data_IF_633094514175
#
_entry.id   IF_633094514175
#
_cell.length_a   1.000
_cell.length_b   1.000
_cell.length_c   1.000
_cell.angle_alpha   90.00
_cell.angle_beta   90.00
_cell.angle_gamma   90.00
#
_symmetry.space_group_name_H-M   'P 1'
#
loop_
_entity.id
_entity.type
_entity.pdbx_description
1 polymer ?
#
# COMPACT_ATOMS: atom_id res chain seq x y z
N UNK A 1 -4.98 -0.66 -6.55
CA UNK A 1 -5.72 -1.89 -5.66
C UNK A 1 -4.71 -2.50 -5.31
N UNK A 2 -4.66 -3.42 -4.54
CA UNK A 2 -3.85 -4.36 -3.92
C UNK A 2 -4.05 -5.70 -4.19
N UNK A 3 -2.91 -6.31 -5.16
CA UNK A 3 -3.06 -7.65 -5.47
C UNK A 3 -2.32 -8.11 -4.53
N UNK A 4 -2.86 -9.56 -3.57
CA UNK A 4 -2.17 -10.85 -2.43
C UNK A 4 -2.49 -11.78 -2.91
N UNK A 5 -2.03 -12.73 -3.03
CA UNK A 5 -2.01 -14.19 -2.99
C UNK A 5 -0.65 -14.97 -2.14
N UNK A 6 -1.47 -16.16 -1.68
CA UNK A 6 -0.53 -17.10 -0.66
C UNK A 6 -1.16 -18.26 -0.79
N UNK A 7 -1.30 -19.42 -2.01
CA UNK A 7 -1.58 -20.33 -2.14
C UNK A 7 -1.34 -21.43 -0.84
N UNK A 8 -0.08 -21.28 -0.17
CA UNK A 8 0.10 -22.33 1.17
C UNK A 8 -0.51 -22.18 2.03
N UNK A 9 -0.83 -20.94 2.47
CA UNK A 9 -1.75 -20.67 3.94
C UNK A 9 -3.18 -19.95 3.77
N UNK A 10 -3.32 -19.38 2.41
CA UNK A 10 -5.19 -18.96 1.99
C UNK A 10 -5.80 -19.63 1.03
N UNK A 11 -4.95 -20.94 0.29
CA UNK A 11 -5.25 -21.30 -0.91
C UNK A 11 -5.39 -20.49 -2.02
N UNK A 12 -6.01 -21.46 -3.40
CA UNK A 12 -5.68 -20.59 -4.62
C UNK A 12 -6.61 -19.51 -4.85
N UNK A 13 -6.81 -18.68 -3.94
CA UNK A 13 -7.43 -17.35 -4.18
C UNK A 13 -6.86 -16.47 -4.14
N UNK A 14 -7.03 -15.62 -5.44
CA UNK A 14 -6.07 -13.66 -5.67
C UNK A 14 -7.11 -13.21 -4.95
N UNK A 15 -6.81 -12.17 -3.86
CA UNK A 15 -7.26 -11.15 -2.97
C UNK A 15 -7.34 -9.70 -3.70
N UNK A 16 -7.79 -8.99 -4.06
CA UNK A 16 -7.90 -7.92 -5.00
C UNK A 16 -8.40 -6.89 -3.94
N UNK A 17 -7.76 -6.11 -3.13
CA UNK A 17 -8.29 -4.76 -2.31
C UNK A 17 -8.36 -3.33 -3.21
N UNK A 18 -9.65 -3.41 -2.95
CA UNK A 18 -10.02 -2.14 -3.89
C UNK A 18 -10.25 -0.79 -2.69
N UNK A 19 -10.51 -1.40 -1.93
CA UNK A 19 -10.98 -0.03 -0.82
C UNK A 19 -10.80 -0.45 0.57
N UNK A 20 -10.52 0.43 1.70
CA UNK A 20 -11.06 0.35 2.88
C UNK A 20 -12.16 0.05 3.56
N UNK A 21 -12.95 -0.92 4.50
CA UNK A 21 -14.22 -0.87 4.68
C UNK A 21 -14.29 0.50 5.81
N UNK A 22 -13.48 0.66 6.35
CA UNK A 22 -13.75 1.40 7.74
C UNK A 22 -14.36 0.65 8.62
N UNK A 23 -14.51 -0.31 8.68
CA UNK A 23 -15.49 -1.46 10.25
C UNK A 23 -16.93 -1.47 9.65
N UNK A 24 -17.39 -0.77 8.12
CA UNK A 24 -18.56 -0.72 7.48
C UNK A 24 -19.01 -2.71 7.62
N UNK A 25 -20.01 -2.30 7.20
CA UNK A 25 -20.66 -3.92 7.59
C UNK A 25 -20.39 -4.08 5.78
N UNK A 26 -20.06 -5.44 5.32
CA UNK A 26 -19.80 -5.66 3.92
C UNK A 26 -20.77 -7.31 3.73
N UNK A 27 -21.37 -6.87 2.15
CA UNK A 27 -21.74 -7.87 1.92
C UNK A 27 -21.42 -8.52 0.40
N UNK A 28 -21.58 -10.06 0.04
CA UNK A 28 -21.11 -10.30 -1.01
C UNK A 28 -22.03 -11.12 -2.06
N UNK A 29 -21.22 -10.92 -3.33
CA UNK A 29 -22.00 -11.76 -4.24
C UNK A 29 -20.75 -12.65 -5.01
N UNK A 30 -21.27 -13.88 -5.22
CA UNK A 30 -20.29 -14.77 -6.46
C UNK A 30 -21.30 -15.06 -7.45
N UNK A 31 -20.12 -15.23 -8.17
CA UNK A 31 -20.35 -15.90 -9.60
C UNK A 31 -19.25 -16.55 -10.20
N UNK A 32 -19.54 -17.75 -10.10
CA UNK A 32 -18.89 -18.77 -10.77
C UNK A 32 -17.19 -18.45 -9.55
N UNK A 33 -15.83 -18.43 -10.39
CA UNK A 33 -15.08 -18.19 -9.39
C UNK A 33 -14.20 -17.21 -9.02
N UNK A 34 -16.12 -15.92 -9.13
CA UNK A 34 -15.17 -14.09 -8.67
C UNK A 34 -16.29 -14.17 -7.56
N UNK A 35 -16.12 -13.59 -6.36
CA UNK A 35 -16.72 -13.03 -5.56
C UNK A 35 -16.36 -11.59 -5.09
N UNK A 36 -17.45 -10.70 -5.68
CA UNK A 36 -17.32 -9.48 -4.84
C UNK A 36 -17.83 -9.05 -3.33
N UNK A 37 -17.00 -8.31 -2.98
CA UNK A 37 -17.46 -7.90 -1.73
C UNK A 37 -17.60 -6.27 -1.79
N UNK A 38 -18.52 -6.04 -1.07
CA UNK A 38 -19.55 -4.28 -1.33
C UNK A 38 -19.83 -3.93 -0.04
N UNK A 39 -19.79 -2.56 0.52
CA UNK A 39 -20.59 -2.06 1.93
C UNK A 39 -21.76 -2.05 1.48
N UNK A 40 -22.27 -2.57 2.15
CA UNK A 40 -24.06 -3.40 2.13
C UNK A 40 -24.40 -1.84 2.37
N UNK A 41 -24.53 -0.74 2.21
CA UNK A 41 -25.27 0.86 2.79
C UNK A 41 -24.57 1.18 1.61
N UNK A 42 -23.64 1.43 0.61
CA UNK A 42 -23.59 2.27 -0.36
C UNK A 42 -23.41 0.95 -1.71
N UNK A 43 -23.21 0.00 -1.45
CA UNK A 43 -22.91 -0.96 -2.59
C UNK A 43 -21.52 -0.93 -3.38
N UNK A 44 -20.62 0.06 -2.82
CA UNK A 44 -19.56 0.13 -3.53
C UNK A 44 -18.38 -1.18 -2.95
N UNK A 45 -18.01 -1.27 -4.24
CA UNK A 45 -17.31 -1.98 -3.75
C UNK A 45 -15.59 -2.24 -3.45
N UNK A 46 -15.50 -2.87 -2.17
CA UNK A 46 -14.24 -3.26 -1.58
C UNK A 46 -13.25 -3.82 -1.60
N UNK A 47 -13.67 -5.10 -2.21
CA UNK A 47 -12.72 -6.22 -2.65
C UNK A 47 -13.65 -6.90 -3.76
N UNK A 48 -12.10 -7.99 -4.09
CA UNK A 48 -12.31 -9.27 -5.03
C UNK A 48 -12.03 -10.38 -4.74
N UNK A 49 -12.28 -11.53 -4.81
CA UNK A 49 -11.97 -13.18 -4.37
C UNK A 49 -11.99 -13.32 -5.76
N UNK A 50 -10.75 -13.82 -6.30
CA UNK A 50 -10.96 -14.85 -7.76
C UNK A 50 -10.00 -15.93 -6.92
N UNK A 51 -11.04 -17.20 -7.17
CA UNK A 51 -11.27 -18.54 -6.58
C UNK A 51 -10.61 -19.52 -7.80
N UNK A 52 -9.19 -20.56 -7.55
CA UNK A 52 -9.21 -21.02 -8.77
C UNK A 52 -8.05 -20.31 -9.65
N UNK A 53 -7.28 -19.56 -8.88
CA UNK A 53 -6.41 -17.97 -9.78
C UNK A 53 -5.44 -18.67 -10.88
N UNK A 54 -5.10 -19.91 -10.15
CA UNK A 54 -3.39 -20.64 -10.99
C UNK A 54 -4.16 -20.94 -12.44
N UNK A 55 -5.63 -20.99 -12.12
CA UNK A 55 -6.18 -21.83 -13.31
C UNK A 55 -6.14 -20.72 -14.64
N UNK A 56 -6.20 -19.69 -14.27
CA UNK A 56 -6.57 -18.02 -15.22
C UNK A 56 -5.12 -17.61 -15.21
N UNK A 57 -4.13 -17.60 -14.51
CA UNK A 57 -3.03 -16.73 -14.47
C UNK A 57 -2.12 -17.66 -13.85
N UNK A 58 -0.85 -17.48 -14.59
CA UNK A 58 0.24 -18.13 -13.83
C UNK A 58 0.50 -16.97 -12.49
N UNK A 59 0.74 -17.40 -11.39
CA UNK A 59 0.50 -16.50 -10.20
C UNK A 59 1.37 -17.81 -9.04
N UNK A 60 2.11 -16.71 -8.84
CA UNK A 60 2.81 -17.39 -6.95
C UNK A 60 3.20 -16.17 -6.25
N UNK A 61 3.06 -16.67 -5.20
CA UNK A 61 3.31 -15.56 -3.91
C UNK A 61 3.38 -15.45 -2.55
N UNK A 62 3.41 -14.96 -1.89
CA UNK A 62 3.53 -15.18 -0.40
C UNK A 62 3.04 -13.65 0.56
N UNK A 63 1.73 -13.22 -0.15
CA UNK A 63 1.34 -11.83 0.42
C UNK A 63 0.93 -10.74 -1.01
N UNK A 64 1.65 -10.15 -0.96
CA UNK A 64 1.50 -8.98 -2.19
C UNK A 64 2.02 -9.32 -3.36
N UNK A 65 1.17 -9.14 -4.33
CA UNK A 65 2.12 -9.76 -6.04
C UNK A 65 1.50 -8.41 -6.89
N UNK A 66 2.22 -8.99 -8.09
CA UNK A 66 2.85 -7.75 -8.68
C UNK A 66 2.09 -8.44 -10.14
N UNK A 67 0.76 -7.90 -11.08
CA UNK A 67 0.57 -8.95 -11.97
C UNK A 67 1.23 -7.83 -13.34
N UNK A 68 0.99 -8.53 -14.35
CA UNK A 68 1.01 -8.06 -15.64
C UNK A 68 0.33 -7.36 -16.50
N UNK A 69 0.28 -6.62 -17.35
CA UNK A 69 -0.94 -6.23 -17.85
C UNK A 69 -1.75 -7.42 -18.37
N UNK A 70 -1.00 -8.12 -19.17
CA UNK A 70 -1.94 -9.17 -19.84
C UNK A 70 -2.43 -10.11 -18.26
N UNK A 71 -2.31 -10.26 -17.32
CA UNK A 71 -2.58 -10.80 -16.22
C UNK A 71 -3.95 -10.37 -15.96
N UNK A 72 -3.72 -9.13 -15.78
CA UNK A 72 -5.42 -8.12 -15.55
C UNK A 72 -6.38 -8.21 -16.13
N UNK A 73 -5.65 -8.14 -18.06
CA UNK A 73 -5.86 -8.30 -18.62
C UNK A 73 -7.50 -9.40 -18.74
N UNK A 74 -6.24 -11.00 -18.18
CA UNK A 74 -7.41 -11.89 -18.10
C UNK A 74 -8.12 -12.20 -17.17
N UNK A 75 -7.80 -11.11 -15.70
CA UNK A 75 -8.81 -11.61 -15.00
C UNK A 75 -9.73 -10.09 -15.43
N UNK A 76 -9.95 -9.87 -15.59
CA UNK A 76 -10.97 -8.60 -16.24
C UNK A 76 -11.86 -9.25 -17.19
N UNK A 77 -11.40 -10.23 -17.81
CA UNK A 77 -11.82 -11.11 -18.87
C UNK A 77 -12.80 -11.74 -18.42
N UNK A 78 -12.56 -12.82 -16.92
CA UNK A 78 -13.44 -13.25 -16.30
C UNK A 78 -14.56 -12.95 -15.62
N UNK A 79 -14.21 -11.52 -14.87
CA UNK A 79 -15.19 -11.26 -14.29
C UNK A 79 -16.39 -10.31 -15.33
N UNK A 80 -15.96 -9.75 -16.18
CA UNK A 80 -17.03 -9.48 -17.69
C UNK A 80 -17.75 -11.25 -18.11
N UNK A 81 -17.22 -12.25 -17.79
CA UNK A 81 -17.89 -13.47 -18.32
C UNK A 81 -18.57 -14.07 -17.15
N UNK A 82 -18.52 -13.47 -15.41
CA UNK A 82 -19.08 -13.87 -14.81
C UNK A 82 -20.50 -12.75 -14.41
N UNK A 83 -20.57 -11.31 -15.25
CA UNK A 83 -21.32 -10.50 -15.42
C UNK A 83 -21.04 -8.87 -14.51
N UNK A 84 -19.77 -9.10 -14.24
CA UNK A 84 -19.39 -7.84 -13.67
C UNK A 84 -19.02 -6.43 -14.26
N UNK A 85 -19.33 -5.30 -14.24
CA UNK A 85 -19.01 -4.40 -14.65
C UNK A 85 -17.84 -3.72 -14.69
N UNK A 86 -17.29 -3.51 -13.19
CA UNK A 86 -16.08 -2.94 -12.90
C UNK A 86 -14.82 -3.63 -13.67
N UNK A 87 -14.05 -3.17 -13.39
CA UNK A 87 -12.36 -3.96 -13.87
C UNK A 87 -11.39 -3.45 -12.86
N UNK A 88 -10.39 -4.78 -12.66
CA UNK A 88 -9.13 -4.16 -12.10
C UNK A 88 -8.57 -4.15 -12.78
N UNK A 89 -7.78 -2.73 -11.88
CA UNK A 89 -6.51 -1.64 -12.59
C UNK A 89 -5.21 -2.22 -12.07
N UNK A 90 -4.34 -2.57 -13.25
CA UNK A 90 -2.97 -2.44 -13.11
C UNK A 90 -2.04 -1.16 -12.47
N UNK A 91 -1.66 -1.18 -11.13
CA UNK A 91 -0.84 0.20 -11.19
C UNK A 91 0.71 -0.31 -10.44
N UNK A 92 1.08 -0.16 -11.57
CA UNK A 92 3.32 -0.96 -11.43
C UNK A 92 3.84 0.34 -10.89
N UNK A 93 3.44 1.32 -10.38
CA UNK A 93 4.05 2.31 -9.53
C UNK A 93 4.57 2.19 -8.57
N UNK A 94 5.83 1.98 -8.34
CA UNK A 94 6.62 1.89 -6.79
C UNK A 94 6.00 2.04 -5.67
N UNK A 95 5.39 1.33 -4.55
CA UNK A 95 4.76 1.83 -3.59
C UNK A 95 5.61 2.03 -2.31
N UNK A 96 6.66 1.54 -2.50
CA UNK A 96 7.91 2.20 -1.88
C UNK A 96 8.57 3.28 -1.98
N UNK A 97 9.02 4.22 -2.01
CA UNK A 97 9.66 5.19 -3.24
C UNK A 97 10.69 5.92 -1.49
N UNK A 98 11.88 6.48 -2.02
CA UNK A 98 12.54 7.97 -1.44
C UNK A 98 11.91 9.05 -1.53
N UNK A 99 11.40 9.72 -0.40
CA UNK A 99 10.79 10.84 -0.14
C UNK A 99 11.66 11.68 0.39
N UNK A 100 11.15 12.95 0.50
CA UNK A 100 12.13 14.06 0.98
C UNK A 100 10.72 15.31 1.74
N UNK A 101 11.23 15.28 3.16
CA UNK A 101 10.49 16.59 3.46
C UNK A 101 10.76 17.83 3.29
N UNK A 102 9.70 18.39 2.42
CA UNK A 102 9.85 19.75 2.49
C UNK A 102 9.12 20.62 3.05
N UNK A 103 8.39 20.50 3.91
CA UNK A 103 7.99 21.13 4.53
C UNK A 103 7.12 20.30 6.30
N UNK A 104 7.34 20.87 7.40
CA UNK A 104 7.15 20.10 8.59
C UNK A 104 6.26 20.94 9.49
N UNK A 105 5.37 21.18 9.81
CA UNK A 105 4.98 21.66 10.92
C UNK A 105 3.74 20.74 11.91
N UNK A 106 4.16 21.64 12.85
CA UNK A 106 3.57 21.04 14.05
C UNK A 106 1.85 20.25 14.14
N UNK A 107 1.23 18.91 14.72
CA UNK A 107 -0.24 18.81 14.58
C UNK A 107 -1.45 19.64 15.04
N UNK A 108 -1.89 19.96 15.20
CA UNK A 108 -3.18 21.45 16.04
C UNK A 108 -3.43 20.26 16.87
N UNK A 109 -3.86 19.28 16.99
CA UNK A 109 -4.60 18.42 17.40
C UNK A 109 -3.48 17.38 18.59
N UNK A 110 -2.47 17.57 18.10
CA UNK A 110 -1.23 16.17 18.77
C UNK A 110 0.12 17.46 19.22
N UNK A 111 0.62 17.07 20.30
CA UNK A 111 2.12 17.45 20.08
C UNK A 111 3.19 16.46 20.15
N UNK A 112 2.59 15.34 19.77
CA UNK A 112 3.79 14.30 19.36
C UNK A 112 3.28 14.41 17.88
N UNK A 113 2.96 14.52 17.01
CA UNK A 113 2.72 14.58 15.64
C UNK A 113 2.96 15.97 14.80
N UNK A 114 3.14 15.51 13.68
CA UNK A 114 4.08 16.71 12.66
C UNK A 114 2.54 16.53 11.47
N UNK A 115 2.87 17.31 10.84
CA UNK A 115 1.61 17.38 9.57
C UNK A 115 3.56 17.52 8.48
N UNK A 116 3.26 16.56 7.57
CA UNK A 116 4.90 16.75 6.81
C UNK A 116 4.53 16.65 5.50
N UNK A 117 4.80 17.45 4.65
CA UNK A 117 4.86 17.87 2.97
C UNK A 117 5.94 17.06 2.29
N UNK A 118 6.12 15.95 1.76
CA UNK A 118 6.66 15.07 1.48
C UNK A 118 6.73 14.59 0.14
N UNK A 119 8.01 15.37 -0.56
CA UNK A 119 7.70 15.31 -2.07
C UNK A 119 8.33 13.41 -2.69
N UNK A 120 8.01 12.91 -3.60
CA UNK A 120 7.65 11.50 -3.73
C UNK A 120 8.08 11.27 -4.88
N UNK A 121 8.73 12.09 -5.96
CA UNK A 121 9.32 12.06 -7.01
C UNK A 121 8.16 12.57 -8.14
N UNK A 122 7.92 13.97 -8.44
CA UNK A 122 7.29 14.54 -9.39
C UNK A 122 5.78 14.94 -8.75
N UNK A 123 5.13 14.56 -7.40
CA UNK A 123 4.64 15.44 -6.42
C UNK A 123 4.95 15.51 -4.88
N UNK A 124 3.87 16.38 -4.50
CA UNK A 124 4.18 16.69 -2.75
C UNK A 124 3.17 15.69 -2.35
N UNK A 125 3.32 15.19 -1.05
CA UNK A 125 1.85 14.62 -0.40
C UNK A 125 2.15 14.74 1.27
N UNK A 126 1.00 15.54 1.30
CA UNK A 126 0.97 14.93 3.40
C UNK A 126 0.59 13.84 3.45
N UNK A 127 1.70 13.74 4.44
CA UNK A 127 2.11 12.46 5.78
C UNK A 127 1.63 13.20 7.10
N UNK A 128 1.26 12.67 7.74
CA UNK A 128 1.30 12.98 9.72
C UNK A 128 2.06 11.52 10.04
N UNK A 129 3.13 12.16 10.78
CA UNK A 129 4.36 11.59 11.48
C UNK A 129 4.04 12.28 12.69
N UNK A 130 4.70 10.92 13.83
CA UNK A 130 5.38 11.42 15.26
C UNK A 130 6.93 10.35 15.17
N UNK A 131 7.55 10.49 13.75
CA UNK A 131 9.09 10.02 14.44
C UNK A 131 9.73 11.24 14.88
N UNK A 132 10.75 11.03 15.69
CA UNK A 132 11.07 11.63 16.78
C UNK A 132 11.90 12.54 15.91
N UNK A 133 13.00 11.81 14.37
CA UNK A 133 13.92 12.71 13.83
C UNK A 133 13.11 12.96 12.55
N UNK A 134 12.11 12.62 12.39
CA UNK A 134 11.58 13.91 11.15
C UNK A 134 12.18 15.20 11.31
N UNK A 135 12.45 15.57 10.34
CA UNK A 135 13.15 16.96 9.76
C UNK A 135 12.97 17.76 8.58
N UNK A 136 13.00 18.96 8.02
CA UNK A 136 12.46 19.25 7.10
C UNK A 136 14.00 19.00 6.44
N UNK A 137 14.13 18.60 5.44
CA UNK A 137 15.37 18.41 4.15
C UNK A 137 16.09 17.15 4.11
N UNK A 138 15.13 16.11 5.21
CA UNK A 138 15.28 14.63 6.00
C UNK A 138 14.92 13.69 4.28
N UNK A 139 15.57 12.79 3.74
CA UNK A 139 15.26 11.90 2.84
C UNK A 139 15.12 10.68 3.81
N UNK A 140 14.32 9.97 3.02
CA UNK A 140 13.36 9.03 4.20
C UNK A 140 12.78 7.75 3.14
N UNK A 141 12.13 6.48 3.52
CA UNK A 141 11.61 5.99 2.52
C UNK A 141 10.15 6.04 3.07
N UNK A 142 9.46 6.40 2.40
CA UNK A 142 7.94 6.64 2.31
C UNK A 142 6.89 5.47 1.10
N UNK A 143 5.73 5.11 2.14
CA UNK A 143 5.18 3.58 2.23
C UNK A 143 4.17 4.48 1.70
N UNK A 144 3.77 4.57 0.14
CA UNK A 144 2.16 5.04 -0.47
C UNK A 144 1.09 4.28 -0.54
N UNK A 145 0.04 4.82 -0.69
CA UNK A 145 -1.08 4.22 -0.46
C UNK A 145 -1.03 2.96 -1.49
N UNK A 146 -1.78 2.22 -1.75
CA UNK A 146 -1.22 1.03 -1.98
C UNK A 146 -0.25 -0.27 -1.92
N UNK A 147 1.01 0.05 -0.89
CA UNK A 147 1.72 -0.52 -0.22
C UNK A 147 0.59 -2.02 0.66
N UNK A 148 1.51 -2.73 1.05
CA UNK A 148 1.81 -3.68 1.77
C UNK A 148 2.79 -3.43 2.42
N UNK A 149 2.60 -3.72 3.67
CA UNK A 149 3.69 -3.99 4.83
C UNK A 149 4.28 -5.28 5.27
N UNK A 150 5.14 -5.28 5.23
CA UNK A 150 5.80 -6.70 5.85
C UNK A 150 4.92 -7.33 6.61
N UNK A 151 4.38 -6.70 8.11
CA UNK A 151 3.35 -7.42 8.84
C UNK A 151 2.13 -7.49 8.53
N UNK A 152 1.58 -7.26 6.66
CA UNK A 152 0.14 -7.68 6.43
C UNK A 152 -0.51 -6.07 6.20
N UNK A 153 0.51 -5.29 7.10
CA UNK A 153 -0.92 -4.03 7.24
C UNK A 153 -0.93 -3.21 5.90
N UNK A 154 -1.89 -2.77 5.59
CA UNK A 154 -2.01 -2.24 4.39
C UNK A 154 -2.36 -0.62 4.21
N UNK A 155 -1.56 0.14 3.34
CA UNK A 155 -1.29 1.39 3.31
C UNK A 155 -2.74 2.00 2.62
N UNK A 156 -3.48 2.97 3.08
CA UNK A 156 -4.58 3.48 2.38
C UNK A 156 -4.42 5.22 2.47
N UNK A 157 -5.27 6.01 1.65
CA UNK A 157 -5.63 7.29 1.69
C UNK A 157 -6.39 7.50 3.29
N UNK A 158 -5.98 8.35 3.96
CA UNK A 158 -6.79 8.68 5.30
C UNK A 158 -6.76 9.97 5.99
N UNK A 159 -7.17 10.34 7.12
CA UNK A 159 -7.27 10.86 7.61
C UNK A 159 -6.55 10.22 9.72
N UNK A 160 -5.71 11.11 10.28
CA UNK A 160 -5.40 11.03 11.05
C UNK A 160 -5.69 11.93 12.01
N UNK A 161 -6.33 11.79 13.28
CA UNK A 161 -6.72 12.80 13.70
C UNK A 161 -7.36 14.58 13.53
N UNK A 162 -8.24 14.21 12.22
CA UNK A 162 -8.41 15.27 11.57
C UNK A 162 -8.24 15.39 10.04
N UNK A 163 -6.74 15.42 10.67
CA UNK A 163 -5.68 15.94 9.03
C UNK A 163 -5.79 14.31 8.35
N UNK A 164 -5.57 14.90 6.79
CA UNK A 164 -5.49 14.36 6.09
C UNK A 164 -4.03 13.40 5.76
N UNK A 165 -3.83 12.04 5.56
CA UNK A 165 -2.30 11.36 5.77
C UNK A 165 -2.02 10.51 4.04
N UNK A 166 -1.08 10.60 3.27
CA UNK A 166 -1.35 9.87 1.90
C UNK A 166 -0.39 9.17 2.01
N UNK A 167 0.00 8.65 3.33
CA UNK A 167 1.17 7.65 3.13
C UNK A 167 1.43 7.31 4.64
N UNK A 168 3.00 6.79 4.73
CA UNK A 168 3.81 6.28 5.82
C UNK A 168 5.39 6.54 5.37
N UNK A 169 5.91 7.39 6.50
CA UNK A 169 7.54 7.17 6.68
C UNK A 169 8.00 5.91 7.45
N UNK A 170 8.74 5.23 6.54
CA UNK A 170 9.06 4.03 6.89
C UNK A 170 10.31 3.99 8.27
N UNK A 171 10.06 3.32 9.01
CA UNK A 171 11.03 2.78 10.21
C UNK A 171 11.95 1.35 9.71
N UNK A 172 13.45 1.10 9.65
CA UNK A 172 13.66 0.02 9.61
C UNK A 172 12.81 -1.48 9.85
N UNK A 173 12.42 -1.07 11.06
CA UNK A 173 11.64 -2.14 11.70
C UNK A 173 10.38 -2.51 11.19
N UNK A 174 9.52 -1.81 10.54
CA UNK A 174 8.19 -1.73 9.96
C UNK A 174 8.77 -2.25 8.43
N UNK A 175 9.67 -1.79 8.31
CA UNK A 175 10.36 -2.76 6.86
C UNK A 175 10.70 -4.15 6.80
N UNK A 176 11.02 -4.97 8.27
CA UNK A 176 11.31 -5.66 8.91
C UNK A 176 12.71 -6.41 8.23
N UNK A 177 13.77 -4.94 7.80
CA UNK A 177 14.84 -4.93 7.70
C UNK A 177 16.21 -5.32 8.82
N UNK A 178 16.85 -6.21 8.23
CA UNK A 178 18.10 -7.04 9.33
C UNK A 178 18.76 -5.78 10.12
N UNK A 179 18.89 -5.75 10.95
CA UNK A 179 19.92 -5.00 12.23
C UNK A 179 19.40 -3.85 12.33
N UNK A 180 17.66 -3.57 12.37
CA UNK A 180 17.02 -2.99 12.65
C UNK A 180 17.55 -1.99 13.77
N UNK A 181 17.39 -1.00 14.56
CA UNK A 181 17.63 -0.39 15.79
C UNK A 181 16.57 -0.36 16.38
N UNK A 182 16.84 -0.37 17.43
CA UNK A 182 15.74 -0.70 18.88
C UNK A 182 15.20 0.69 18.90
N UNK A 183 15.69 2.21 18.62
CA UNK A 183 15.36 3.35 18.95
C UNK A 183 14.63 3.25 18.09
N UNK A 184 13.09 4.34 17.94
CA UNK A 184 12.35 4.91 17.64
C UNK A 184 13.27 5.86 16.67
N UNK A 185 12.17 5.35 15.53
CA UNK A 185 12.59 6.56 13.99
C UNK A 185 12.49 6.26 13.02
N UNK A 186 12.26 7.11 11.85
CA UNK A 186 12.26 6.58 9.99
C UNK A 186 14.02 5.99 9.75
N UNK A 187 13.90 5.38 8.41
CA UNK A 187 14.99 5.60 7.67
C UNK A 187 15.36 6.88 7.44
N UNK A 188 16.70 7.00 7.75
CA UNK A 188 17.66 8.30 7.64
C UNK A 188 18.33 7.86 5.98
N UNK A 189 17.99 8.79 5.20
CA UNK A 189 19.14 8.55 4.21
C UNK A 189 20.23 9.67 3.61
N UNK A 190 21.10 9.21 2.95
CA UNK A 190 22.52 10.33 2.38
C UNK A 190 21.39 10.78 1.56
N UNK A 191 21.99 12.58 1.24
CA UNK A 191 21.51 13.46 0.35
C UNK A 191 21.78 13.02 -1.32
N UNK A 192 22.54 12.10 -1.24
CA UNK A 192 23.07 11.57 -2.84
C UNK A 192 21.78 10.76 -3.33
N UNK A 193 20.16 10.30 -2.15
CA UNK A 193 19.41 9.40 -2.58
C UNK A 193 18.25 10.30 -3.20
N UNK A 194 18.09 9.52 -4.66
CA UNK A 194 17.46 9.88 -5.67
C UNK A 194 15.52 10.20 -5.10
N UNK A 195 15.23 11.50 -4.80
CA UNK A 195 13.77 11.51 -4.83
C UNK A 195 12.75 11.13 -5.51
N UNK A 196 12.14 10.58 -5.02
CA UNK A 196 10.90 9.02 -6.24
C UNK A 196 11.51 7.94 -6.40
N UNK A 197 12.67 7.42 -6.47
CA UNK A 197 13.02 6.28 -6.54
C UNK A 197 12.61 5.21 -5.64
N UNK A 198 12.36 3.92 -6.92
CA UNK A 198 11.84 2.63 -6.15
C UNK A 198 12.95 2.85 -4.85
N UNK A 199 12.29 1.86 -3.48
CA UNK A 199 13.03 1.46 -2.33
C UNK A 199 13.75 0.41 -3.19
N UNK A 200 14.84 0.06 -2.63
CA UNK A 200 15.90 -1.20 -2.39
C UNK A 200 16.73 -1.30 -1.26
N UNK A 201 16.53 -1.92 -0.69
CA UNK A 201 17.19 -2.68 0.96
C UNK A 201 18.94 -2.29 1.06
N UNK A 202 19.33 -2.72 -0.31
CA UNK A 202 20.95 -3.03 -0.79
C UNK A 202 21.60 -1.46 -0.85
N UNK A 203 20.42 -0.48 -1.45
CA UNK A 203 20.89 0.37 -2.11
C UNK A 203 20.74 1.43 -0.68
N UNK A 204 19.65 1.94 -0.06
CA UNK A 204 19.46 2.68 0.94
C UNK A 204 19.27 2.23 2.45
N UNK A 205 19.46 0.79 2.79
CA UNK A 205 19.28 0.33 4.02
C UNK A 205 21.36 -0.12 4.15
N UNK A 206 21.95 0.30 5.18
CA UNK A 206 23.19 -0.01 5.71
C UNK A 206 23.77 -0.71 6.69
N UNK A 207 22.20 -0.78 7.57
CA UNK A 207 22.24 -1.34 9.25
C UNK A 207 22.76 -0.30 9.95
#
# INVERSE_FOLDING_TARGET
MIFTYNKEHVGDVLMVIVAEDKGQAVQFERKGQVARVFLEETGKTVAWNIFEASSLVEITGNGQVFLTDEQVATLNAELAKEGFTETLVNDATPKFVVGQIVELVPHPDSDHLNICQVNVGGKTVQIVAGAPNAAQGLKTIVALPGAMMPSGSLIFPGKLRGEDSFGMMCSPRELALPNAPQVRGIIELDDSAVVGEAFDPVKHWKG
#
